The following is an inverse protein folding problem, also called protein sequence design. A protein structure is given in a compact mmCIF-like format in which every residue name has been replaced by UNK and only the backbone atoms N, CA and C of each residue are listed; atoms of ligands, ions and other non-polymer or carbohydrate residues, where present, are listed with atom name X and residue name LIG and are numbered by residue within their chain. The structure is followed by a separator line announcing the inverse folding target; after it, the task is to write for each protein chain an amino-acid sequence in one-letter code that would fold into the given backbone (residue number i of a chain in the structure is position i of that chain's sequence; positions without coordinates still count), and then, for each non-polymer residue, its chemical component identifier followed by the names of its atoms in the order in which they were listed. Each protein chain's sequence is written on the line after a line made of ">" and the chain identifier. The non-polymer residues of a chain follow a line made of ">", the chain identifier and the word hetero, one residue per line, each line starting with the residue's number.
data_IF_125753263502
#
_entry.id   IF_125753263502
#
_cell.length_a   1.000
_cell.length_b   1.000
_cell.length_c   1.000
_cell.angle_alpha   90.00
_cell.angle_beta   90.00
_cell.angle_gamma   90.00
#
_symmetry.space_group_name_H-M   'P 1'
#
loop_
_entity.id
_entity.type
_entity.pdbx_description
1 polymer ?
#
# COMPACT_ATOMS: atom_id res chain seq x y z
N UNK A 1 -17.49 -5.25 -12.13
CA UNK A 1 -16.28 -6.54 -11.93
C UNK A 1 -16.49 -5.82 -9.81
N UNK A 2 -16.36 -6.49 -9.37
CA UNK A 2 -16.16 -6.51 -7.59
C UNK A 2 -14.86 -6.75 -7.32
N UNK A 3 -14.40 -5.52 -6.76
CA UNK A 3 -13.13 -5.25 -6.09
C UNK A 3 -12.85 -6.23 -5.22
N UNK A 4 -11.98 -7.09 -4.52
CA UNK A 4 -11.99 -7.89 -3.83
C UNK A 4 -11.22 -6.90 -2.64
N UNK A 5 -12.02 -6.26 -1.64
CA UNK A 5 -11.03 -5.23 -0.81
C UNK A 5 -10.52 -5.87 0.27
N UNK A 6 -10.92 -6.63 0.14
CA UNK A 6 -10.03 -8.14 1.24
C UNK A 6 -9.25 -8.08 1.19
N UNK A 7 -8.71 -8.51 -0.20
CA UNK A 7 -7.25 -8.82 -0.50
C UNK A 7 -6.67 -7.69 -0.50
N UNK A 8 -6.90 -6.97 -0.93
CA UNK A 8 -6.01 -5.62 -0.73
C UNK A 8 -5.86 -4.92 0.60
N UNK A 9 -6.92 -4.79 1.57
CA UNK A 9 -6.43 -4.48 2.94
C UNK A 9 -5.32 -5.91 3.35
N UNK A 10 -5.25 -6.91 3.38
CA UNK A 10 -4.92 -8.05 3.58
C UNK A 10 -3.12 -7.43 3.17
N UNK A 11 -2.98 -7.23 1.63
CA UNK A 11 -1.89 -6.61 1.29
C UNK A 11 -1.06 -5.61 1.87
N UNK A 12 -1.71 -4.44 2.17
CA UNK A 12 -1.12 -3.46 2.45
C UNK A 12 -0.98 -3.97 4.45
N UNK A 13 -1.76 -4.46 4.99
CA UNK A 13 -1.74 -5.16 6.45
C UNK A 13 -0.49 -5.61 6.70
N UNK A 14 -0.02 -6.82 5.50
CA UNK A 14 0.83 -7.30 5.82
C UNK A 14 2.26 -6.86 5.41
N UNK A 15 2.19 -5.50 4.61
CA UNK A 15 3.62 -4.83 4.50
C UNK A 15 3.48 -4.16 5.81
N UNK A 16 2.61 -3.41 6.04
CA UNK A 16 2.46 -2.47 7.67
C UNK A 16 2.97 -2.76 8.29
N UNK A 17 2.56 -4.55 8.61
CA UNK A 17 2.95 -4.85 9.85
C UNK A 17 4.26 -5.55 9.87
N UNK A 18 4.93 -5.97 8.88
CA UNK A 18 5.84 -6.69 8.27
C UNK A 18 7.42 -4.98 8.42
N UNK A 19 6.86 -3.63 7.98
CA UNK A 19 7.94 -2.26 8.74
C UNK A 19 7.92 -2.29 10.11
N UNK A 20 6.77 -2.13 10.53
CA UNK A 20 6.62 -2.49 12.02
C UNK A 20 7.40 -3.03 12.60
N UNK A 21 7.22 -4.50 12.73
CA UNK A 21 8.23 -5.37 13.05
C UNK A 21 9.76 -5.62 12.74
N UNK A 22 10.15 -4.88 11.56
CA UNK A 22 11.41 -4.79 11.20
C UNK A 22 11.60 -3.24 12.27
N UNK A 23 11.11 -2.24 11.99
CA UNK A 23 11.99 -1.36 13.05
C UNK A 23 11.94 -1.64 14.39
N UNK A 24 10.83 -2.34 14.98
CA UNK A 24 10.68 -2.78 16.71
C UNK A 24 11.88 -3.66 16.44
N UNK A 25 12.49 -4.39 16.00
CA UNK A 25 13.66 -5.01 16.50
C UNK A 25 14.83 -4.34 16.02
N UNK A 26 14.54 -3.11 16.01
CA UNK A 26 16.05 -2.77 16.51
C UNK A 26 17.12 -3.07 15.24
N UNK A 27 16.47 -3.07 14.23
CA UNK A 27 17.77 -3.06 12.88
C UNK A 27 17.73 -1.91 12.27
N UNK A 28 19.46 -1.75 12.53
CA UNK A 28 20.25 -0.72 11.84
C UNK A 28 20.62 -1.31 10.93
N UNK A 29 21.42 -0.19 10.14
CA UNK A 29 22.03 -0.62 8.51
C UNK A 29 23.65 -1.19 8.56
N UNK A 30 24.20 -1.36 9.80
CA UNK A 30 25.41 -2.29 10.08
C UNK A 30 24.81 -3.82 10.18
N UNK A 31 23.28 -4.63 9.91
CA UNK A 31 23.19 -5.75 10.06
C UNK A 31 22.79 -6.10 9.17
N UNK A 32 23.06 -5.58 7.73
CA UNK A 32 22.74 -5.87 6.28
C UNK A 32 23.41 -6.84 5.95
N UNK A 33 24.49 -7.60 6.56
CA UNK A 33 25.54 -8.33 5.69
C UNK A 33 25.01 -9.81 6.71
N UNK A 34 24.25 -9.54 7.90
CA UNK A 34 24.36 -10.91 8.70
C UNK A 34 23.21 -11.65 7.61
N UNK A 35 23.69 -12.98 8.22
CA UNK A 35 23.38 -14.12 6.96
C UNK A 35 22.41 -15.43 7.66
N UNK A 36 21.53 -15.52 7.02
CA UNK A 36 20.32 -17.03 7.60
C UNK A 36 20.64 -17.43 6.55
N UNK A 37 20.60 -18.98 7.20
CA UNK A 37 19.94 -20.02 6.32
C UNK A 37 18.38 -20.13 5.82
N UNK A 38 18.06 -20.24 4.09
CA UNK A 38 16.69 -19.81 3.89
C UNK A 38 16.65 -21.09 2.69
N UNK A 39 16.09 -22.45 3.26
CA UNK A 39 15.58 -23.71 2.18
C UNK A 39 17.45 -24.32 1.62
N UNK A 40 18.45 -23.93 2.60
CA UNK A 40 19.71 -24.64 2.34
C UNK A 40 20.48 -23.37 1.98
N UNK A 41 20.11 -22.51 1.37
CA UNK A 41 20.57 -20.73 0.68
C UNK A 41 20.92 -20.34 2.07
N UNK A 42 22.61 -19.55 2.01
CA UNK A 42 22.75 -18.24 2.69
C UNK A 42 22.10 -17.19 1.92
N UNK A 43 21.25 -16.29 2.36
CA UNK A 43 20.93 -15.01 2.28
C UNK A 43 21.33 -14.19 3.25
N UNK A 44 21.27 -12.93 3.06
CA UNK A 44 22.06 -11.53 3.72
C UNK A 44 20.71 -10.77 4.14
N UNK A 45 20.23 -10.26 5.16
CA UNK A 45 19.31 -9.33 5.88
C UNK A 45 18.95 -8.67 4.57
N UNK A 46 20.18 -8.14 4.08
CA UNK A 46 19.76 -7.01 2.83
C UNK A 46 19.25 -7.51 1.50
N UNK A 47 19.47 -9.42 1.25
CA UNK A 47 19.07 -9.67 0.07
C UNK A 47 17.29 -9.53 0.85
N UNK A 48 17.11 -9.51 1.96
CA UNK A 48 15.68 -10.08 1.86
C UNK A 48 14.99 -8.53 2.29
N UNK A 49 15.23 -7.58 2.54
CA UNK A 49 15.01 -6.30 2.56
C UNK A 49 14.77 -6.13 0.99
N UNK A 50 15.72 -6.16 -0.07
CA UNK A 50 15.49 -6.08 -1.26
C UNK A 50 14.43 -6.86 -1.76
N UNK A 51 14.55 -8.35 -1.59
CA UNK A 51 13.09 -9.13 -2.01
C UNK A 51 11.67 -8.52 -1.30
N UNK A 52 11.91 -7.94 -0.30
CA UNK A 52 10.49 -7.16 0.11
C UNK A 52 9.78 -6.06 -0.79
N UNK A 53 10.84 -5.27 -1.69
CA UNK A 53 10.27 -4.27 -3.00
C UNK A 53 9.93 -4.61 -4.15
N UNK A 54 11.04 -5.71 -4.22
CA UNK A 54 11.17 -6.08 -5.52
C UNK A 54 10.34 -7.42 -5.70
N UNK A 55 9.64 -7.93 -5.10
CA UNK A 55 8.77 -9.31 -5.26
C UNK A 55 7.16 -8.58 -5.44
N UNK A 56 6.68 -7.24 -4.65
CA UNK A 56 5.44 -6.71 -5.26
C UNK A 56 5.60 -5.82 -6.89
N UNK A 57 6.72 -5.51 -7.24
CA UNK A 57 6.80 -5.08 -8.57
C UNK A 57 6.83 -6.09 -9.66
N UNK A 58 7.07 -7.53 -9.37
CA UNK A 58 6.96 -8.70 -9.96
C UNK A 58 5.88 -9.06 -10.21
N UNK A 59 4.89 -8.89 -8.67
CA UNK A 59 3.78 -9.56 -8.87
C UNK A 59 2.78 -8.13 -9.82
N UNK A 60 2.66 -6.82 -9.63
CA UNK A 60 2.26 -5.87 -10.32
C UNK A 60 1.61 -6.32 -11.68
N UNK A 61 3.44 -6.66 -12.02
CA UNK A 61 3.28 -6.38 -14.03
C UNK A 61 2.52 -8.14 -14.11
N UNK A 62 3.06 -9.16 -13.18
CA UNK A 62 2.15 -10.18 -13.28
C UNK A 62 0.87 -10.24 -13.49
N UNK A 63 -0.03 -8.95 -12.47
CA UNK A 63 -1.28 -8.79 -12.37
C UNK A 63 -1.80 -8.44 -13.61
N UNK A 64 -1.16 -7.53 -14.44
CA UNK A 64 -1.45 -6.61 -15.45
C UNK A 64 -1.42 -7.46 -16.47
N UNK A 65 -0.60 -8.06 -16.68
CA UNK A 65 -0.86 -9.26 -17.78
C UNK A 65 -2.16 -10.43 -17.75
N UNK A 66 -1.82 -10.82 -16.37
CA UNK A 66 -3.69 -11.80 -15.93
C UNK A 66 -4.54 -10.99 -16.73
N UNK A 67 -4.62 -9.82 -16.64
CA UNK A 67 -5.93 -8.90 -16.66
C UNK A 67 -6.05 -8.56 -18.02
N UNK A 68 -4.24 -8.28 -18.54
CA UNK A 68 -4.78 -8.32 -20.29
C UNK A 68 -5.64 -9.75 -21.22
N UNK A 69 -4.66 -10.62 -20.48
CA UNK A 69 -5.20 -12.52 -21.29
C UNK A 69 -6.73 -12.92 -21.15
N UNK A 70 -7.12 -12.05 -19.81
CA UNK A 70 -8.89 -12.15 -19.72
C UNK A 70 -9.32 -10.87 -20.28
N UNK A 71 -9.08 -10.11 -20.93
CA UNK A 71 -9.87 -8.96 -21.63
C UNK A 71 -9.97 -7.88 -20.70
N UNK A 72 -9.96 -8.47 -19.10
CA UNK A 72 -10.09 -6.96 -18.12
C UNK A 72 -8.68 -5.86 -18.05
N UNK A 73 -8.13 -5.29 -19.45
CA UNK A 73 -7.56 -4.51 -19.51
C UNK A 73 -8.39 -3.19 -18.56
N UNK A 74 -7.53 -2.28 -18.00
CA UNK A 74 -8.26 -1.02 -17.59
C UNK A 74 -7.56 -0.21 -19.05
N UNK A 75 -8.17 0.54 -19.32
CA UNK A 75 -7.71 1.97 -20.50
C UNK A 75 -7.70 2.80 -19.85
N UNK A 76 -7.81 2.94 -18.70
CA UNK A 76 -7.74 4.46 -17.44
C UNK A 76 -7.69 3.97 -15.90
N UNK A 77 -6.36 4.08 -15.43
CA UNK A 77 -6.29 3.67 -13.93
C UNK A 77 -7.60 4.26 -13.55
N UNK A 78 -8.64 3.87 -12.59
CA UNK A 78 -9.75 4.08 -11.62
C UNK A 78 -9.46 5.14 -10.73
N UNK A 79 -10.19 5.78 -10.35
CA UNK A 79 -10.28 6.97 -9.40
C UNK A 79 -10.03 6.67 -8.31
N UNK A 80 -10.34 5.02 -7.45
CA UNK A 80 -10.08 4.48 -6.49
C UNK A 80 -8.81 3.59 -6.21
N UNK A 81 -7.89 3.67 -7.22
CA UNK A 81 -6.54 3.24 -7.31
C UNK A 81 -5.59 4.21 -7.43
N UNK A 82 -5.99 5.45 -7.89
CA UNK A 82 -5.25 6.87 -7.87
C UNK A 82 -5.10 7.41 -6.68
N UNK A 83 -6.50 7.46 -5.75
CA UNK A 83 -6.43 7.32 -4.24
C UNK A 83 -5.62 6.34 -3.62
N UNK A 84 -5.54 5.08 -3.63
CA UNK A 84 -4.79 4.35 -3.12
C UNK A 84 -3.10 4.66 -2.95
N UNK A 85 -2.69 4.88 -4.37
CA UNK A 85 -1.42 5.21 -5.00
C UNK A 85 -1.24 6.35 -3.62
N UNK A 86 -1.86 7.53 -3.87
CA UNK A 86 -1.99 8.86 -3.57
C UNK A 86 -1.63 8.92 -1.85
N UNK A 87 -2.47 8.14 -0.72
CA UNK A 87 -2.43 7.56 0.33
C UNK A 87 -0.78 6.89 0.63
N UNK A 88 -0.78 5.83 -0.24
CA UNK A 88 0.78 5.33 0.18
C UNK A 88 1.66 6.27 -0.33
N UNK A 89 1.70 6.76 -1.09
CA UNK A 89 2.98 7.89 -1.46
C UNK A 89 3.27 8.70 0.27
N UNK A 90 1.78 9.61 0.78
CA UNK A 90 2.21 10.16 1.42
C UNK A 90 2.24 9.72 2.97
N UNK A 91 1.89 8.11 3.37
CA UNK A 91 1.98 7.52 4.47
C UNK A 91 3.68 6.89 4.21
N UNK A 92 4.38 6.75 3.21
CA UNK A 92 5.47 6.69 3.05
C UNK A 92 6.44 7.86 3.43
N UNK A 93 6.17 8.66 3.73
CA UNK A 93 6.81 10.39 4.07
C UNK A 93 6.87 10.18 5.68
N UNK A 94 5.86 9.37 6.40
CA UNK A 94 5.73 9.26 7.78
C UNK A 94 6.89 8.00 8.34
N UNK A 95 6.98 6.80 7.42
CA UNK A 95 7.68 5.89 7.65
C UNK A 95 9.14 6.87 8.45
N UNK A 96 9.92 6.35 9.59
CA UNK A 96 10.96 6.89 10.34
C UNK A 96 10.97 8.93 10.12
N UNK A 97 9.68 9.52 10.28
CA UNK A 97 9.81 9.98 10.42
C UNK A 97 10.47 11.10 12.04
N UNK A 98 10.41 10.50 12.55
CA UNK A 98 10.74 10.63 14.20
C UNK A 98 9.97 10.52 15.17
N UNK A 99 10.30 11.36 15.91
CA UNK A 99 9.27 11.19 17.37
C UNK A 99 7.54 12.55 17.26
N UNK A 100 8.01 13.84 15.99
CA UNK A 100 6.82 14.54 15.55
C UNK A 100 6.27 14.07 14.28
N UNK A 101 5.16 13.28 14.49
CA UNK A 101 4.84 13.27 13.29
C UNK A 101 4.39 14.13 12.39
N UNK A 102 5.17 14.82 11.31
CA UNK A 102 4.75 15.42 10.54
C UNK A 102 3.42 15.70 9.77
N UNK A 103 3.27 17.16 9.88
CA UNK A 103 1.52 17.69 9.24
C UNK A 103 0.01 16.72 9.86
N UNK A 104 0.60 16.19 11.51
CA UNK A 104 -0.31 15.58 12.29
C UNK A 104 -1.95 16.17 11.58
N UNK A 105 -2.27 17.14 12.29
CA UNK A 105 -3.24 18.07 12.13
C UNK A 105 -3.94 17.73 10.57
N UNK A 106 -2.96 17.65 9.59
CA UNK A 106 -3.35 17.54 7.97
C UNK A 106 -3.88 16.65 7.81
N UNK A 107 -3.25 15.15 8.05
CA UNK A 107 -3.34 13.81 8.19
C UNK A 107 -4.21 13.46 8.85
N UNK A 108 -5.28 13.90 10.24
CA UNK A 108 -6.25 14.01 10.63
C UNK A 108 -7.76 13.97 9.69
N UNK A 109 -7.30 15.54 9.62
CA UNK A 109 -8.11 16.21 8.22
C UNK A 109 -8.34 15.70 7.45
N UNK A 110 -7.17 14.65 6.58
CA UNK A 110 -7.61 14.04 5.38
C UNK A 110 -8.22 12.90 6.11
N UNK A 111 -8.18 12.14 6.71
CA UNK A 111 -8.72 11.07 6.84
C UNK A 111 -10.31 10.99 7.05
N UNK A 112 -10.35 12.21 8.26
CA UNK A 112 -12.30 12.52 8.23
C UNK A 112 -12.41 13.19 6.80
N UNK A 113 -11.90 13.95 6.68
CA UNK A 113 -12.74 14.07 5.12
C UNK A 113 -13.27 12.91 4.11
N UNK A 114 -11.81 11.98 4.07
CA UNK A 114 -12.60 10.81 3.37
C UNK A 114 -13.69 9.77 3.81
N UNK A 115 -13.76 9.44 4.98
CA UNK A 115 -14.82 8.98 5.87
C UNK A 115 -16.13 10.01 5.80
N UNK A 116 -16.05 10.77 5.51
CA UNK A 116 -17.53 12.02 6.62
C UNK A 116 -18.05 13.00 5.15
N UNK A 117 -16.64 12.93 3.82
CA UNK A 117 -17.12 14.03 2.96
C UNK A 117 -17.29 13.12 1.66
N UNK A 118 -16.19 12.47 0.82
CA UNK A 118 -15.58 12.04 0.16
C UNK A 118 -17.20 11.15 -0.44
N UNK A 119 -16.79 9.87 0.69
CA UNK A 119 -18.02 8.74 0.41
C UNK A 119 -19.60 9.62 0.27
N UNK A 120 -20.11 9.91 1.55
CA UNK A 120 -21.51 10.54 1.47
C UNK A 120 -21.63 11.58 0.34
N UNK A 121 -20.33 11.97 0.15
CA UNK A 121 -20.75 13.22 -1.36
C UNK A 121 -21.19 12.69 -2.35
N UNK A 122 -20.16 11.56 -2.79
CA UNK A 122 -20.44 10.75 -3.86
C UNK A 122 -22.15 9.69 -4.02
N UNK A 123 -21.91 9.42 -2.69
CA UNK A 123 -23.53 8.72 -2.63
C UNK A 123 -24.47 9.56 -2.75
N UNK A 124 -24.63 11.00 -2.19
CA UNK A 124 -25.49 11.73 -2.33
C UNK A 124 -25.56 12.47 -3.75
N UNK A 125 -24.57 12.75 -4.43
CA UNK A 125 -24.77 13.47 -5.88
C UNK A 125 -25.54 11.92 -6.71
N UNK A 126 -24.76 11.16 -6.59
CA UNK A 126 -25.42 10.01 -7.76
C UNK A 126 -26.60 9.27 -7.33
N UNK A 127 -27.12 9.47 -5.91
CA UNK A 127 -28.38 9.20 -5.47
C UNK A 127 -29.38 10.81 -6.50
N UNK A 128 -29.36 12.13 -5.84
CA UNK A 128 -29.80 13.25 -6.72
C UNK A 128 -30.02 12.94 -7.89
N UNK A 129 -28.88 12.80 -8.96
CA UNK A 129 -28.78 12.36 -10.71
C UNK A 129 -30.00 11.36 -10.86
N UNK A 130 -30.14 10.12 -10.30
CA UNK A 130 -30.80 9.08 -10.50
C UNK A 130 -32.19 9.11 -10.23
N UNK A 131 -32.86 10.43 -9.32
CA UNK A 131 -33.87 10.99 -9.20
C UNK A 131 -34.64 12.03 -10.36
N UNK A 132 -33.55 12.02 -10.88
CA UNK A 132 -33.88 13.13 -12.49
C UNK A 132 -33.98 12.28 -13.09
#
# INVERSE_FOLDING_TARGET
>A
MKTDWNVIRGMMNAAINACERIEASGYVETDRDAMINIGGRQVSVHDMLVSAWTYPENLRYQIIRERHETGGDLPYVPETARILLAISQAAAELVNAGEVTPAQEKVHEMITWLDNHLVPGIENATAARRKT
#
